data_IF_261311689839
#
_entry.id   IF_261311689839
#
_cell.length_a   1.000
_cell.length_b   1.000
_cell.length_c   1.000
_cell.angle_alpha   90.00
_cell.angle_beta   90.00
_cell.angle_gamma   90.00
#
_symmetry.space_group_name_H-M   'P 1'
#
loop_
_entity.id
_entity.type
_entity.pdbx_description
1 polymer ?
#
# COMPACT_ATOMS: atom_id res chain seq x y z
N UNK A 1 30.61 -86.74 -16.07
CA UNK A 1 30.45 -85.69 -15.47
C UNK A 1 29.60 -84.47 -15.42
N UNK A 2 28.65 -84.50 -14.93
CA UNK A 2 27.48 -83.64 -15.22
C UNK A 2 28.06 -82.31 -15.52
N UNK A 3 27.97 -81.33 -16.99
CA UNK A 3 28.20 -79.93 -16.79
C UNK A 3 26.89 -79.41 -16.60
N UNK A 4 26.88 -78.08 -15.38
CA UNK A 4 26.39 -77.64 -15.32
C UNK A 4 26.36 -75.92 -15.38
N UNK A 5 25.31 -75.53 -16.59
CA UNK A 5 25.08 -74.01 -16.98
C UNK A 5 24.24 -73.31 -16.00
N UNK A 6 25.06 -72.50 -15.18
CA UNK A 6 24.52 -71.17 -14.85
C UNK A 6 23.23 -70.52 -15.50
N UNK A 7 21.84 -70.32 -15.23
CA UNK A 7 21.46 -69.50 -15.96
C UNK A 7 21.38 -67.63 -15.00
N UNK A 8 22.12 -67.29 -15.61
CA UNK A 8 21.88 -65.77 -14.51
C UNK A 8 20.85 -65.23 -14.99
N UNK A 9 19.64 -64.83 -14.24
CA UNK A 9 18.56 -64.05 -14.05
C UNK A 9 18.55 -62.63 -13.65
N UNK A 10 18.66 -61.92 -14.90
CA UNK A 10 18.99 -60.26 -14.67
C UNK A 10 17.87 -59.35 -14.47
N UNK A 11 17.43 -59.56 -12.97
CA UNK A 11 16.34 -58.72 -12.65
C UNK A 11 16.79 -57.43 -12.84
N UNK A 12 15.73 -56.71 -14.43
CA UNK A 12 15.78 -55.44 -14.68
C UNK A 12 14.71 -54.67 -14.03
N UNK A 13 15.34 -54.04 -12.53
CA UNK A 13 14.20 -53.54 -11.43
C UNK A 13 14.11 -51.50 -12.21
N UNK A 14 13.08 -51.59 -13.28
CA UNK A 14 12.47 -50.10 -13.54
C UNK A 14 12.46 -48.96 -12.63
N UNK A 15 13.06 -48.51 -12.68
CA UNK A 15 13.14 -47.14 -11.80
C UNK A 15 12.55 -45.96 -12.88
N UNK A 16 11.15 -46.38 -11.91
CA UNK A 16 9.75 -45.11 -12.51
C UNK A 16 10.40 -43.59 -12.01
N UNK A 17 11.15 -43.33 -12.65
CA UNK A 17 11.15 -41.79 -11.78
C UNK A 17 10.18 -40.53 -11.99
N UNK A 18 9.14 -41.10 -10.54
CA UNK A 18 8.57 -39.94 -10.52
C UNK A 18 8.84 -38.37 -11.02
N UNK A 19 8.00 -37.99 -11.80
CA UNK A 19 8.26 -36.16 -12.08
C UNK A 19 7.33 -35.85 -11.17
N UNK A 20 7.94 -35.17 -10.06
CA UNK A 20 7.00 -34.40 -9.06
C UNK A 20 7.02 -33.32 -10.21
N UNK A 21 5.66 -33.19 -10.70
CA UNK A 21 5.69 -31.78 -11.24
C UNK A 21 5.16 -30.61 -9.98
N UNK A 22 6.48 -30.12 -9.53
CA UNK A 22 6.54 -28.92 -8.82
C UNK A 22 5.72 -27.91 -9.91
N UNK A 23 4.64 -27.30 -9.28
CA UNK A 23 4.02 -26.31 -9.93
C UNK A 23 5.16 -25.17 -10.46
N UNK A 24 5.84 -25.38 -11.04
CA UNK A 24 6.27 -23.65 -11.42
C UNK A 24 5.83 -22.77 -12.42
N UNK A 25 5.86 -21.57 -11.70
CA UNK A 25 4.84 -20.16 -12.11
C UNK A 25 6.30 -20.77 -13.89
N UNK A 26 5.37 -20.08 -14.83
CA UNK A 26 6.01 -20.02 -16.01
C UNK A 26 6.57 -18.75 -16.21
N UNK A 27 8.02 -19.01 -16.46
CA UNK A 27 9.02 -18.03 -16.59
C UNK A 27 8.44 -16.61 -17.00
N UNK A 28 7.99 -16.07 -18.07
CA UNK A 28 7.10 -15.58 -18.40
C UNK A 28 5.97 -14.96 -17.60
N UNK A 29 5.17 -15.36 -16.63
CA UNK A 29 4.84 -14.97 -15.25
C UNK A 29 5.10 -14.79 -14.06
N UNK A 30 6.81 -14.76 -14.16
CA UNK A 30 7.35 -14.51 -13.07
C UNK A 30 7.53 -12.61 -12.68
N UNK A 31 7.67 -12.02 -11.70
CA UNK A 31 7.74 -10.92 -11.26
C UNK A 31 9.00 -10.82 -10.36
N UNK A 32 10.24 -9.62 -10.00
CA UNK A 32 10.74 -9.58 -9.18
C UNK A 32 9.88 -9.08 -7.72
N UNK A 33 10.01 -9.37 -6.66
CA UNK A 33 9.06 -8.95 -5.94
C UNK A 33 9.94 -8.20 -4.31
N UNK A 34 11.70 -8.50 -4.76
CA UNK A 34 12.88 -8.14 -3.52
C UNK A 34 12.27 -6.71 -3.04
N UNK A 35 12.15 -6.04 -3.73
CA UNK A 35 11.58 -4.09 -3.55
C UNK A 35 10.08 -4.19 -3.00
N UNK A 36 9.29 -5.33 -2.33
CA UNK A 36 7.70 -4.78 -2.01
C UNK A 36 7.80 -4.48 -1.05
N UNK A 37 6.85 -3.29 -0.51
CA UNK A 37 6.84 -3.08 1.09
C UNK A 37 7.38 -2.09 1.22
N UNK A 38 7.50 -1.97 2.24
CA UNK A 38 8.48 0.03 3.01
C UNK A 38 10.15 -0.85 2.27
N UNK A 39 10.58 -0.57 1.51
CA UNK A 39 12.10 -0.35 0.92
C UNK A 39 13.29 0.05 1.97
N UNK A 40 12.85 1.12 3.06
CA UNK A 40 13.73 1.15 3.65
C UNK A 40 13.10 0.66 5.36
N UNK A 41 14.01 0.62 6.62
CA UNK A 41 13.37 0.44 7.66
C UNK A 41 12.35 1.59 8.39
N UNK A 42 11.51 1.26 9.30
CA UNK A 42 10.14 2.04 10.12
C UNK A 42 11.31 3.21 10.65
N UNK A 43 11.07 4.12 10.51
CA UNK A 43 12.03 5.37 10.73
C UNK A 43 11.36 5.65 12.41
N UNK A 44 12.34 6.03 13.26
CA UNK A 44 12.29 6.67 14.22
C UNK A 44 12.42 8.11 14.23
N UNK A 45 11.54 8.78 14.08
CA UNK A 45 11.88 10.49 14.24
C UNK A 45 11.76 11.05 15.37
N UNK A 46 13.08 11.77 15.20
CA UNK A 46 13.51 12.59 16.94
C UNK A 46 13.02 13.85 17.34
N UNK A 47 11.73 14.60 16.91
CA UNK A 47 10.59 15.13 17.07
C UNK A 47 9.43 14.65 17.42
N UNK A 48 8.93 14.36 18.96
CA UNK A 48 8.22 13.58 19.37
C UNK A 48 7.11 14.83 20.77
N UNK A 49 6.09 14.42 20.01
CA UNK A 49 4.79 15.35 21.09
C UNK A 49 3.90 14.26 21.95
N UNK A 50 3.83 14.63 22.81
CA UNK A 50 3.01 13.65 24.08
C UNK A 50 1.47 14.24 23.89
N UNK A 51 0.46 13.44 23.16
CA UNK A 51 -0.90 14.51 23.08
C UNK A 51 -1.46 15.03 24.46
N UNK A 52 -0.81 14.31 26.03
CA UNK A 52 -1.27 15.02 26.92
C UNK A 52 -1.04 16.19 27.19
N UNK A 53 0.17 16.36 26.38
CA UNK A 53 0.36 18.28 26.45
C UNK A 53 -0.63 18.80 25.81
N UNK A 54 -1.62 18.27 25.01
CA UNK A 54 -2.25 19.19 24.27
C UNK A 54 -3.83 19.02 24.56
N UNK A 55 -3.87 18.71 25.88
CA UNK A 55 -5.05 19.00 26.44
C UNK A 55 -6.09 17.12 26.01
N UNK A 56 -5.15 16.31 25.84
CA UNK A 56 -6.07 15.19 25.93
C UNK A 56 -6.93 14.94 27.51
N UNK A 57 -7.47 13.98 27.51
CA UNK A 57 -8.63 13.58 28.42
C UNK A 57 -7.76 12.31 29.08
N UNK A 58 -7.98 10.73 27.90
CA UNK A 58 -7.26 9.80 28.37
C UNK A 58 -8.68 9.03 29.12
N UNK A 59 -9.65 9.49 29.51
CA UNK A 59 -10.59 8.74 29.94
C UNK A 59 -11.89 8.13 29.19
N UNK A 60 -12.07 7.92 27.73
CA UNK A 60 -13.16 7.38 26.65
C UNK A 60 -14.52 8.43 26.73
N UNK A 61 -14.69 9.31 28.01
CA UNK A 61 -15.92 10.15 27.54
C UNK A 61 -15.73 11.44 27.19
N UNK A 62 -14.72 12.34 27.01
CA UNK A 62 -14.55 13.56 26.70
C UNK A 62 -13.94 12.87 25.72
N UNK A 63 -14.58 13.89 24.76
CA UNK A 63 -13.75 13.91 23.25
C UNK A 63 -11.91 14.30 23.18
N UNK A 64 -11.13 14.00 22.44
CA UNK A 64 -9.80 13.93 22.49
C UNK A 64 -9.33 14.42 21.08
N UNK A 65 -10.84 14.80 20.32
CA UNK A 65 -10.19 15.66 19.17
C UNK A 65 -9.51 16.63 18.46
N UNK A 66 -9.54 17.41 19.77
CA UNK A 66 -8.84 18.54 19.13
C UNK A 66 -7.18 18.58 20.28
N UNK A 67 -7.06 17.89 21.12
CA UNK A 67 -6.27 17.36 21.53
C UNK A 67 -5.09 16.84 20.50
N UNK A 68 -5.85 15.36 19.84
CA UNK A 68 -4.54 15.49 18.85
C UNK A 68 -4.34 16.02 17.42
N UNK A 69 -5.15 16.90 17.08
CA UNK A 69 -5.34 17.98 16.80
C UNK A 69 -3.98 19.09 16.54
N UNK A 70 -4.72 19.31 17.57
CA UNK A 70 -3.10 20.64 18.03
C UNK A 70 -1.27 19.35 18.38
N UNK A 71 -1.90 18.33 18.94
CA UNK A 71 -0.57 18.02 19.45
C UNK A 71 0.24 17.33 17.33
N UNK A 72 -0.59 17.11 16.58
CA UNK A 72 -0.33 16.97 15.12
C UNK A 72 0.53 18.41 14.80
N UNK A 73 -0.21 18.94 14.70
CA UNK A 73 0.35 20.50 14.79
C UNK A 73 1.74 21.21 15.24
N UNK A 74 1.66 20.88 16.58
CA UNK A 74 3.11 21.28 17.10
C UNK A 74 4.21 20.17 16.40
N UNK A 75 3.87 19.36 15.48
CA UNK A 75 5.21 19.02 14.70
C UNK A 75 5.81 19.89 13.80
N UNK A 76 4.98 21.07 13.84
CA UNK A 76 5.43 22.16 12.83
C UNK A 76 5.66 21.97 11.48
N UNK A 77 4.98 20.87 11.02
CA UNK A 77 4.89 20.50 9.53
C UNK A 77 6.39 19.71 9.23
N UNK A 78 7.06 19.44 9.88
CA UNK A 78 8.09 18.65 10.29
C UNK A 78 7.92 16.98 10.75
N UNK A 79 8.94 16.46 10.02
CA UNK A 79 8.85 14.73 10.17
C UNK A 79 8.60 14.42 12.25
N UNK A 80 7.85 13.76 12.42
CA UNK A 80 7.57 13.53 14.16
C UNK A 80 6.34 12.52 14.62
N UNK A 81 6.38 12.27 15.46
CA UNK A 81 6.18 10.93 16.16
C UNK A 81 4.67 11.86 17.05
N UNK A 82 3.72 11.88 16.90
CA UNK A 82 2.64 11.83 18.20
C UNK A 82 2.39 10.49 19.30
N UNK A 83 2.90 10.82 20.39
CA UNK A 83 3.00 9.34 21.11
C UNK A 83 1.22 9.79 22.18
N UNK A 84 0.69 8.75 22.44
CA UNK A 84 -1.00 8.39 22.99
C UNK A 84 -0.04 7.70 23.79
N UNK A 85 0.00 8.11 25.36
CA UNK A 85 0.11 7.05 26.47
C UNK A 85 -0.92 6.22 26.34
N UNK A 86 -0.87 5.16 27.40
CA UNK A 86 -1.78 4.13 27.82
C UNK A 86 -2.91 5.06 28.32
N UNK A 87 -4.47 4.59 28.04
CA UNK A 87 -5.62 5.30 28.47
C UNK A 87 -6.50 5.30 27.31
N UNK A 88 -7.42 5.75 27.50
CA UNK A 88 -8.63 5.52 26.72
C UNK A 88 -9.12 6.65 25.66
N UNK A 89 -9.01 6.67 24.64
CA UNK A 89 -9.79 8.36 24.19
C UNK A 89 -10.44 8.70 23.03
N UNK A 90 -11.59 9.22 22.98
CA UNK A 90 -12.65 9.29 22.36
C UNK A 90 -12.71 10.63 21.54
N UNK A 91 -12.87 9.69 20.13
CA UNK A 91 -12.84 10.39 18.66
C UNK A 91 -14.31 10.61 18.44
N UNK A 92 -14.90 11.48 17.96
CA UNK A 92 -15.71 12.40 17.34
C UNK A 92 -15.27 12.79 15.86
N UNK A 93 -14.43 12.77 15.37
CA UNK A 93 -13.87 12.91 13.81
C UNK A 93 -12.88 11.89 13.41
N UNK A 94 -13.29 11.93 12.54
CA UNK A 94 -11.69 10.73 11.39
C UNK A 94 -10.62 12.08 11.96
N UNK A 95 -9.27 10.88 11.99
CA UNK A 95 -7.87 10.95 11.80
C UNK A 95 -7.57 11.28 10.22
N UNK A 96 -7.26 12.56 9.92
CA UNK A 96 -6.98 12.86 8.72
C UNK A 96 -5.60 12.90 8.65
N UNK A 97 -4.50 12.42 8.12
CA UNK A 97 -3.33 12.68 8.07
C UNK A 97 -2.87 12.38 6.58
N UNK A 98 -2.70 14.04 6.29
CA UNK A 98 -2.89 14.41 4.32
C UNK A 98 -1.17 14.80 4.16
N UNK A 99 -0.41 14.70 5.04
CA UNK A 99 1.28 14.72 4.71
C UNK A 99 1.99 13.95 5.23
N UNK A 100 2.81 14.11 4.50
CA UNK A 100 4.33 13.15 5.04
C UNK A 100 4.80 13.26 6.77
N UNK A 101 5.64 11.98 6.78
CA UNK A 101 5.77 11.32 8.00
C UNK A 101 5.62 11.90 9.53
N UNK A 102 4.51 11.83 9.71
CA UNK A 102 3.77 11.79 10.64
C UNK A 102 3.37 10.01 11.20
N UNK A 103 4.05 10.01 12.58
CA UNK A 103 3.48 8.45 13.34
C UNK A 103 2.74 8.94 14.19
N UNK A 104 1.31 7.60 14.45
CA UNK A 104 0.24 7.85 15.76
C UNK A 104 0.78 6.69 16.51
N UNK A 105 1.74 6.91 17.41
CA UNK A 105 2.44 5.86 18.23
C UNK A 105 1.91 5.25 19.67
N UNK A 106 1.15 4.39 19.92
CA UNK A 106 0.75 4.17 21.40
C UNK A 106 1.74 3.60 22.17
N UNK A 107 1.00 2.68 22.96
CA UNK A 107 1.83 2.00 24.06
C UNK A 107 1.29 -0.20 24.45
N UNK A 108 1.08 -0.05 23.05
CA UNK A 108 0.29 -1.14 22.89
C UNK A 108 -1.51 -1.14 23.14
N UNK A 109 -2.10 -2.49 23.80
CA UNK A 109 -3.27 -2.52 23.59
C UNK A 109 -4.17 -1.20 24.92
N UNK A 110 -3.45 -1.21 25.93
CA UNK A 110 -3.23 -0.20 26.77
C UNK A 110 -3.52 1.47 26.22
N UNK A 111 -3.33 1.68 25.07
CA UNK A 111 -3.79 2.44 24.28
C UNK A 111 -4.89 2.84 23.49
N UNK A 112 -6.15 2.79 24.03
CA UNK A 112 -7.10 2.44 23.58
C UNK A 112 -8.41 3.66 22.68
N UNK A 113 -7.82 3.95 21.34
CA UNK A 113 -8.87 5.16 20.59
C UNK A 113 -9.91 4.53 20.00
N UNK A 114 -11.24 5.07 20.79
CA UNK A 114 -12.53 4.62 20.33
C UNK A 114 -13.36 5.62 19.43
N UNK A 115 -13.92 5.42 18.43
CA UNK A 115 -14.06 5.80 17.45
C UNK A 115 -15.45 6.40 17.26
N UNK A 116 -16.53 7.31 17.87
CA UNK A 116 -17.77 7.67 17.77
C UNK A 116 -18.04 8.64 16.44
N UNK A 117 -17.69 8.11 15.36
CA UNK A 117 -18.27 9.21 14.37
C UNK A 117 -19.74 9.49 13.61
N UNK A 118 -21.14 9.39 14.30
CA UNK A 118 -22.02 9.46 14.21
C UNK A 118 -22.55 9.61 12.94
N UNK A 119 -21.77 9.77 11.72
CA UNK A 119 -22.60 10.12 10.44
C UNK A 119 -21.64 9.16 9.43
N UNK A 120 -22.13 8.28 8.40
CA UNK A 120 -22.60 6.99 8.03
C UNK A 120 -21.19 6.98 6.86
N UNK A 121 -20.29 7.78 6.86
CA UNK A 121 -19.49 8.14 5.52
C UNK A 121 -17.83 8.31 5.98
N UNK A 122 -17.59 8.10 7.15
CA UNK A 122 -16.00 8.86 7.90
C UNK A 122 -15.91 7.24 8.01
N UNK A 123 -14.61 7.19 7.78
CA UNK A 123 -13.41 6.22 8.11
C UNK A 123 -12.92 6.48 9.47
N UNK A 124 -12.02 6.01 10.27
CA UNK A 124 -11.55 6.45 11.57
C UNK A 124 -10.22 7.11 11.22
N UNK A 125 -9.07 6.51 10.58
CA UNK A 125 -8.23 6.67 10.23
C UNK A 125 -7.92 7.16 8.39
N UNK A 126 -7.52 8.54 8.09
CA UNK A 126 -7.73 8.72 6.39
C UNK A 126 -6.10 9.15 6.13
N UNK A 127 -5.21 7.79 6.04
CA UNK A 127 -3.90 8.72 5.30
C UNK A 127 -4.34 8.36 3.74
N UNK A 128 -3.63 9.86 3.32
CA UNK A 128 -4.91 10.22 2.18
C UNK A 128 -3.53 11.00 1.07
N UNK A 129 -3.32 10.65 -0.02
CA UNK A 129 -2.07 12.04 -0.61
C UNK A 129 -3.50 12.03 -2.13
N UNK A 130 -3.08 12.53 -2.91
CA UNK A 130 -3.95 12.69 -4.28
C UNK A 130 -3.63 12.41 -5.33
N UNK A 131 -4.87 12.48 -6.36
CA UNK A 131 -4.61 11.52 -7.73
C UNK A 131 -4.91 12.94 -8.98
N UNK A 132 -3.74 13.59 -9.56
CA UNK A 132 -4.43 14.52 -11.22
C UNK A 132 -5.23 14.00 -11.86
N UNK A 133 -6.37 14.56 -12.51
CA UNK A 133 -7.30 14.50 -13.16
C UNK A 133 -6.79 14.26 -14.55
N UNK A 134 -5.98 15.18 -14.75
CA UNK A 134 -4.95 15.08 -15.96
C UNK A 134 -4.60 13.44 -16.47
N UNK A 135 -4.45 13.48 -17.76
CA UNK A 135 -4.29 12.08 -18.02
C UNK A 135 -3.20 12.41 -19.50
N UNK A 136 -1.65 11.48 -18.93
CA UNK A 136 -0.25 12.02 -20.25
C UNK A 136 -0.64 10.61 -21.06
N UNK A 137 -0.90 10.85 -22.45
CA UNK A 137 -0.81 9.78 -23.06
C UNK A 137 0.38 9.10 -23.11
N UNK A 138 0.35 7.70 -23.13
CA UNK A 138 1.33 6.84 -23.59
C UNK A 138 1.77 6.81 -25.17
N UNK A 139 2.67 6.72 -25.70
CA UNK A 139 2.95 7.00 -26.68
C UNK A 139 3.36 5.81 -27.60
N UNK A 140 3.81 4.81 -27.41
CA UNK A 140 4.05 3.46 -27.52
C UNK A 140 3.49 2.27 -26.79
N UNK A 141 3.48 1.40 -27.41
CA UNK A 141 3.36 -0.07 -26.55
C UNK A 141 4.68 -0.62 -25.31
N UNK A 142 4.02 -1.00 -24.26
CA UNK A 142 4.77 -0.88 -22.63
C UNK A 142 5.51 -2.72 -22.95
N UNK A 143 6.09 -3.04 -23.80
CA UNK A 143 6.60 -4.71 -23.08
C UNK A 143 6.66 -4.93 -21.22
N UNK A 144 6.29 -6.02 -21.01
CA UNK A 144 6.38 -6.16 -19.75
C UNK A 144 7.91 -6.14 -19.30
N UNK A 145 7.97 -5.80 -18.11
CA UNK A 145 9.63 -5.62 -17.80
C UNK A 145 10.37 -4.35 -18.54
N UNK A 146 9.58 -3.69 -19.73
CA UNK A 146 10.35 -2.43 -20.12
C UNK A 146 10.83 -1.82 -19.16
N UNK A 147 11.92 -1.11 -19.00
CA UNK A 147 12.05 0.42 -17.98
C UNK A 147 11.90 1.82 -18.56
N UNK A 148 11.52 1.39 -19.63
CA UNK A 148 11.23 3.29 -20.43
C UNK A 148 9.88 3.47 -20.92
N UNK A 149 8.92 4.48 -20.58
CA UNK A 149 7.37 4.53 -21.30
C UNK A 149 7.82 6.45 -21.73
N UNK A 150 7.65 6.09 -22.93
CA UNK A 150 7.41 7.39 -23.54
C UNK A 150 5.95 8.19 -23.95
N UNK A 151 5.78 9.34 -22.63
CA UNK A 151 5.18 10.29 -22.53
C UNK A 151 4.71 11.22 -23.55
N UNK A 152 3.40 12.20 -23.88
CA UNK A 152 3.37 13.09 -24.80
C UNK A 152 3.79 14.05 -24.11
N UNK A 153 3.56 13.66 -22.73
CA UNK A 153 4.43 15.39 -21.99
C UNK A 153 4.94 14.95 -21.16
N UNK A 154 6.35 15.22 -20.06
CA UNK A 154 6.69 14.85 -18.83
C UNK A 154 6.35 16.29 -18.12
N UNK A 155 6.09 17.46 -18.48
CA UNK A 155 5.82 18.63 -17.87
C UNK A 155 5.37 18.68 -16.55
N UNK A 156 5.40 18.91 -15.48
CA UNK A 156 5.28 19.06 -14.48
C UNK A 156 5.58 17.74 -13.36
N UNK A 157 6.39 16.61 -13.74
CA UNK A 157 7.15 15.72 -13.60
C UNK A 157 8.11 15.44 -12.99
N UNK A 158 8.76 15.00 -12.22
CA UNK A 158 10.13 15.29 -11.64
C UNK A 158 10.51 13.83 -11.19
N UNK A 159 11.48 13.46 -11.21
CA UNK A 159 12.01 12.06 -10.52
C UNK A 159 12.11 11.87 -9.14
N UNK A 160 11.36 10.44 -8.95
CA UNK A 160 10.64 10.29 -7.90
C UNK A 160 9.05 10.46 -6.87
N UNK A 161 8.29 11.16 -8.34
CA UNK A 161 6.89 11.28 -8.83
C UNK A 161 6.32 9.52 -8.92
N UNK A 162 5.08 9.51 -8.66
CA UNK A 162 4.34 8.27 -8.64
C UNK A 162 3.13 8.62 -10.07
N UNK A 163 3.25 7.43 -10.98
CA UNK A 163 2.53 7.67 -12.30
C UNK A 163 1.28 6.15 -12.12
N UNK A 164 0.39 6.16 -11.96
CA UNK A 164 -0.91 5.38 -12.00
C UNK A 164 -1.12 5.05 -14.03
N UNK A 165 -0.05 3.76 -14.17
CA UNK A 165 -0.37 3.54 -15.64
C UNK A 165 -1.81 2.50 -15.52
N UNK A 166 -3.09 2.57 -16.92
CA UNK A 166 -4.28 2.34 -17.37
C UNK A 166 -4.34 2.07 -18.23
N UNK A 167 -5.49 1.34 -18.33
CA UNK A 167 -5.69 1.17 -19.93
C UNK A 167 -7.23 0.79 -19.76
N UNK A 168 -7.80 0.78 -21.42
CA UNK A 168 -8.96 0.30 -21.24
C UNK A 168 -8.74 -1.78 -21.60
N UNK A 169 -9.80 -2.13 -20.18
CA UNK A 169 -9.45 -3.59 -19.74
C UNK A 169 -10.83 -4.06 -19.70
N UNK A 170 -11.75 -4.06 -20.59
CA UNK A 170 -13.44 -4.82 -20.44
C UNK A 170 -13.26 -6.18 -20.72
N UNK A 171 -11.61 -6.35 -21.66
CA UNK A 171 -11.26 -7.54 -21.54
C UNK A 171 -10.35 -8.88 -20.67
N UNK A 172 -10.29 -7.82 -19.73
CA UNK A 172 -9.50 -8.37 -18.53
C UNK A 172 -10.22 -8.31 -17.26
N UNK A 173 -11.65 -7.64 -17.69
CA UNK A 173 -12.04 -7.27 -16.20
C UNK A 173 -13.95 -7.89 -16.04
N UNK A 174 -14.54 -7.78 -16.10
CA UNK A 174 -16.03 -8.79 -16.20
C UNK A 174 -17.13 -7.25 -15.52
N UNK A 175 -16.58 -7.23 -14.69
CA UNK A 175 -17.35 -6.30 -14.32
C UNK A 175 -17.36 -4.85 -14.68
N UNK A 176 -18.85 -3.72 -15.06
CA UNK A 176 -18.84 -2.64 -15.84
C UNK A 176 -17.81 -1.88 -14.58
N UNK A 177 -18.62 -2.06 -13.76
CA UNK A 177 -17.94 -0.60 -12.58
C UNK A 177 -16.58 -1.09 -12.18
N UNK A 178 -15.72 -1.83 -12.66
CA UNK A 178 -14.32 -1.90 -12.34
C UNK A 178 -13.73 -1.71 -13.97
N UNK A 179 -14.60 -1.47 -15.21
CA UNK A 179 -13.40 -0.83 -15.91
C UNK A 179 -12.66 0.18 -15.91
N UNK A 180 -11.18 0.05 -16.38
CA UNK A 180 -9.90 0.76 -16.20
C UNK A 180 -9.19 0.76 -14.67
N UNK A 181 -9.59 -0.09 -13.88
CA UNK A 181 -9.12 -0.36 -12.78
C UNK A 181 -7.98 -0.97 -12.35
N UNK A 182 -7.60 -2.02 -14.20
CA UNK A 182 -6.46 -2.87 -13.97
C UNK A 182 -5.29 -1.79 -14.12
N UNK A 183 -4.43 -1.83 -13.41
CA UNK A 183 -3.39 -0.51 -14.10
C UNK A 183 -2.13 -1.39 -13.06
N UNK A 184 -1.10 -0.18 -13.07
CA UNK A 184 0.32 -0.39 -12.30
C UNK A 184 0.46 0.69 -11.57
N UNK A 185 0.86 1.27 -10.01
CA UNK A 185 1.49 2.05 -9.78
C UNK A 185 2.79 1.79 -10.27
N UNK A 186 4.11 3.18 -10.68
CA UNK A 186 5.11 3.11 -10.46
C UNK A 186 5.97 4.29 -10.34
N UNK A 187 6.90 4.32 -9.49
CA UNK A 187 7.83 5.65 -9.34
C UNK A 187 8.78 5.68 -10.46
N UNK A 188 8.68 7.11 -10.45
CA UNK A 188 9.77 7.45 -11.55
C UNK A 188 11.01 7.45 -10.68
N UNK A 189 11.90 6.76 -11.43
CA UNK A 189 13.38 6.44 -11.12
C UNK A 189 14.19 8.29 -12.09
N UNK A 190 14.07 8.63 -13.33
CA UNK A 190 14.56 9.20 -13.83
C UNK A 190 13.71 9.82 -14.92
N UNK A 191 13.46 11.26 -15.86
CA UNK A 191 13.37 11.51 -16.84
C UNK A 191 14.48 11.72 -17.66
N UNK A 192 14.26 11.69 -19.24
CA UNK A 192 15.34 11.89 -20.01
C UNK A 192 14.73 12.24 -21.01
N UNK A 193 14.44 13.99 -21.58
CA UNK A 193 13.77 14.08 -22.99
C UNK A 193 11.79 14.07 -22.41
N UNK A 194 11.71 12.98 -23.38
CA UNK A 194 10.11 12.73 -22.95
C UNK A 194 10.02 11.23 -22.50
N UNK A 195 11.20 10.69 -21.79
CA UNK A 195 11.02 8.95 -21.48
C UNK A 195 11.12 9.49 -19.96
N UNK A 196 10.18 8.67 -19.14
CA UNK A 196 10.04 8.53 -18.37
C UNK A 196 10.78 6.88 -17.70
N UNK A 197 11.80 6.53 -16.75
CA UNK A 197 12.48 5.45 -16.35
C UNK A 197 11.53 4.70 -15.07
N UNK A 198 11.39 3.92 -15.17
CA UNK A 198 10.73 3.34 -14.06
C UNK A 198 11.59 2.85 -13.29
N UNK A 199 10.95 3.26 -11.77
CA UNK A 199 12.26 2.13 -10.95
C UNK A 199 11.89 0.94 -10.23
N UNK A 200 10.74 0.23 -10.82
CA UNK A 200 9.93 -1.14 -11.10
C UNK A 200 9.21 -1.41 -12.18
N UNK A 201 9.49 -1.78 -13.39
CA UNK A 201 9.71 -2.18 -14.56
C UNK A 201 7.99 -2.70 -14.33
N UNK A 202 7.11 -2.53 -15.50
CA UNK A 202 5.18 -2.67 -15.37
C UNK A 202 5.46 -3.87 -16.05
N UNK A 203 4.90 -4.74 -14.90
CA UNK A 203 4.71 -6.57 -14.90
C UNK A 203 3.66 -6.95 -15.80
N UNK A 204 2.73 -6.04 -16.93
CA UNK A 204 2.17 -6.65 -17.97
C UNK A 204 2.76 -5.42 -18.95
N UNK A 205 1.99 -6.49 -19.97
CA UNK A 205 2.58 -5.58 -21.31
C UNK A 205 0.93 -4.95 -21.77
N UNK A 206 1.04 -3.60 -21.89
CA UNK A 206 -0.11 -2.80 -22.74
C UNK A 206 0.23 -2.20 -24.39
N UNK A 207 -0.59 -3.08 -25.15
CA UNK A 207 -0.53 -2.55 -26.46
C UNK A 207 -0.76 -1.27 -26.60
N UNK A 208 -0.27 -0.05 -27.44
CA UNK A 208 -0.84 1.22 -27.49
C UNK A 208 -2.58 1.19 -27.84
N UNK A 209 -2.80 0.19 -28.89
CA UNK A 209 -4.15 0.42 -28.99
C UNK A 209 -4.94 -0.06 -28.14
N UNK A 210 -4.65 -0.31 -26.95
CA UNK A 210 -5.62 -0.68 -25.61
C UNK A 210 -5.87 0.56 -24.84
N UNK A 211 -5.47 1.77 -25.65
CA UNK A 211 -5.91 3.52 -24.58
C UNK A 211 -5.24 3.24 -23.72
N UNK A 212 -4.32 2.39 -23.71
CA UNK A 212 -2.71 3.00 -22.53
C UNK A 212 -2.83 4.52 -21.96
N UNK A 213 -2.93 5.14 -21.20
CA UNK A 213 -2.28 6.37 -20.43
C UNK A 213 -1.88 6.47 -19.03
N UNK A 214 -0.76 7.32 -18.48
CA UNK A 214 -1.07 7.92 -17.35
C UNK A 214 -1.17 8.83 -16.39
N UNK A 215 -1.41 8.52 -14.98
CA UNK A 215 -1.97 9.79 -14.68
C UNK A 215 -0.80 9.65 -13.35
N UNK A 216 -0.31 11.41 -12.98
CA UNK A 216 0.07 11.85 -12.16
C UNK A 216 -0.09 11.45 -10.29
N UNK A 217 0.22 10.42 -9.61
CA UNK A 217 -0.12 10.38 -7.85
C UNK A 217 0.61 11.12 -7.33
N UNK A 218 0.39 11.70 -6.76
CA UNK A 218 1.10 12.52 -5.04
C UNK A 218 0.58 11.73 -3.96
N UNK A 219 1.55 11.03 -3.44
CA UNK A 219 0.93 10.22 -2.26
C UNK A 219 1.54 10.83 -1.14
N UNK A 220 0.92 10.64 0.03
CA UNK A 220 0.99 10.76 1.07
C UNK A 220 2.18 9.99 1.85
N UNK A 221 3.40 9.98 2.32
CA UNK A 221 4.68 9.11 2.58
C UNK A 221 4.76 9.29 4.07
N UNK A 222 5.64 7.65 4.41
CA UNK A 222 6.40 7.77 5.87
C UNK A 222 4.84 8.32 6.55
N UNK A 223 3.80 7.29 6.74
CA UNK A 223 2.97 7.63 7.69
C UNK A 223 2.57 6.43 8.46
N UNK A 224 2.55 6.19 9.74
CA UNK A 224 2.72 5.13 10.74
C UNK A 224 1.45 5.60 11.70
N UNK A 225 1.04 4.26 11.92
CA UNK A 225 0.11 3.92 12.70
C UNK A 225 0.37 2.75 13.72
N UNK A 226 1.25 2.70 15.07
CA UNK A 226 1.97 2.11 15.73
C UNK A 226 1.81 1.92 16.97
N UNK A 227 1.17 0.61 17.55
CA UNK A 227 1.19 0.17 18.59
C UNK A 227 0.22 0.66 19.72
N UNK A 228 -0.93 0.37 19.39
CA UNK A 228 -2.61 0.60 20.04
C UNK A 228 -3.69 -0.43 19.24
N UNK A 229 -4.94 -0.15 20.30
CA UNK A 229 -6.05 -0.73 20.01
C UNK A 229 -7.00 0.39 19.13
N UNK A 230 -7.65 0.50 18.30
CA UNK A 230 -8.75 0.76 17.53
C UNK A 230 -9.91 0.08 17.42
N UNK A 231 -11.01 1.01 17.70
CA UNK A 231 -12.47 0.50 17.92
C UNK A 231 -13.12 1.83 17.36
N UNK A 232 -14.31 1.06 16.58
CA UNK A 232 -15.31 1.67 16.02
C UNK A 232 -16.81 1.31 16.77
N UNK A 233 -17.17 2.95 17.61
CA UNK A 233 -18.40 2.17 18.58
C UNK A 233 -19.88 2.81 18.06
N UNK A 234 -19.93 3.22 16.64
CA UNK A 234 -20.94 3.60 16.63
C UNK A 234 -21.49 2.52 15.05
N UNK A 235 -22.84 2.60 14.78
CA UNK A 235 -23.20 1.52 14.04
C UNK A 235 -23.69 2.70 12.96
N UNK A 236 -23.36 1.86 11.39
CA UNK A 236 -23.35 2.77 10.50
C UNK A 236 -23.83 1.50 8.94
N UNK A 237 -25.22 1.80 8.52
CA UNK A 237 -25.09 1.01 7.08
C UNK A 237 -24.52 1.11 6.32
N UNK A 238 -23.77 2.19 5.93
CA UNK A 238 -22.44 2.18 4.87
C UNK A 238 -21.26 1.72 5.29
N UNK A 239 -20.32 1.85 4.18
CA UNK A 239 -19.17 0.84 4.41
C UNK A 239 -18.22 1.42 4.27
N UNK A 240 -17.70 1.35 5.21
CA UNK A 240 -16.31 2.22 5.94
C UNK A 240 -14.81 1.90 6.44
N UNK A 241 -14.43 2.17 6.43
CA UNK A 241 -13.05 1.55 6.45
C UNK A 241 -12.50 2.11 8.49
N UNK A 242 -11.62 1.55 8.99
CA UNK A 242 -11.35 1.87 9.98
C UNK A 242 -9.55 2.51 9.89
N UNK A 243 -9.33 2.03 9.05
CA UNK A 243 -7.96 2.31 8.11
C UNK A 243 -7.89 2.48 6.91
N UNK A 244 -8.44 4.23 6.38
CA UNK A 244 -7.75 4.12 4.89
C UNK A 244 -6.94 4.46 4.47
N UNK A 245 -6.48 3.64 3.54
CA UNK A 245 -4.99 3.91 2.37
C UNK A 245 -5.56 4.64 1.19
N UNK A 246 -5.61 5.84 1.05
CA UNK A 246 -5.92 6.61 -0.72
C UNK A 246 -4.41 7.39 -1.23
N UNK A 247 -3.84 6.79 -2.05
CA UNK A 247 -2.75 7.07 -2.58
C UNK A 247 -1.48 7.69 -1.65
N UNK A 248 -1.44 6.41 -1.36
CA UNK A 248 -0.06 6.09 0.25
C UNK A 248 0.68 5.70 -0.28
N UNK A 249 2.42 5.97 -0.14
CA UNK A 249 3.61 4.99 -0.40
C UNK A 249 4.38 5.23 0.92
N UNK A 250 5.25 3.62 1.02
CA UNK A 250 5.89 4.06 2.24
C UNK A 250 5.33 3.91 3.65
N UNK A 251 4.35 3.83 3.73
CA UNK A 251 3.48 3.79 5.14
C UNK A 251 3.47 2.33 5.66
N UNK A 252 3.42 2.23 7.33
CA UNK A 252 3.03 1.08 8.03
C UNK A 252 2.08 1.41 8.83
N UNK A 253 1.57 0.15 9.21
CA UNK A 253 0.37 -0.12 10.06
C UNK A 253 1.05 -1.82 10.78
N UNK A 254 1.64 -0.95 12.26
CA UNK A 254 2.09 -2.10 13.13
C UNK A 254 1.78 -2.37 14.20
N UNK A 255 1.60 -3.48 14.93
CA UNK A 255 0.85 -3.48 16.41
C UNK A 255 -0.34 -3.36 16.53
N UNK A 256 -1.36 -3.06 15.80
CA UNK A 256 -2.66 -2.58 15.67
C UNK A 256 -3.54 -3.87 16.09
N UNK A 257 -3.99 -3.26 17.20
CA UNK A 257 -6.09 -4.39 17.25
C UNK A 257 -6.54 -3.02 16.88
N UNK A 258 -7.20 -3.72 15.66
CA UNK A 258 -8.57 -3.13 15.32
C UNK A 258 -9.77 -4.03 15.60
N UNK A 259 -10.85 -3.50 15.84
CA UNK A 259 -12.45 -4.43 15.76
C UNK A 259 -13.09 -3.48 15.71
N UNK A 260 -14.74 -4.02 15.17
CA UNK A 260 -15.59 -3.72 14.31
C UNK A 260 -15.12 -2.49 13.49
N UNK A 261 -16.12 -3.40 12.14
CA UNK A 261 -16.01 -2.14 10.54
C UNK A 261 -17.22 -2.76 10.44
N UNK A 262 -18.02 -1.37 9.40
CA UNK A 262 -19.09 -1.80 9.31
C UNK A 262 -18.92 -1.68 7.43
#
# INVERSE_FOLDING_TARGET
MKTIFPIIVIYLSGLAAIHCRAQTIPYNRLTNWANAGLADTVPDFSNKVNIMNYGAYANGMIPDDTALTRAIAALNNQPGTVIIPAGTYLFRQPVNLERDSIVIRGEGSATRLLFNLSWPLNNMFNIRGTIEPDTLKVQHSITKNDRSIVLSSVTGLHDGDYLYLFCNDSDLVTSPWAYTTSGQILRIEKINGDTVFAETPPRRSYPIGSGIVARKMNPVRRVGLECMYIERTDSTNARTNNIDLFTAADCWISGIESNMTN
#
